data_IF_985800070625
#
_entry.id   IF_985800070625
#
_cell.length_a   1.000
_cell.length_b   1.000
_cell.length_c   1.000
_cell.angle_alpha   90.00
_cell.angle_beta   90.00
_cell.angle_gamma   90.00
#
_symmetry.space_group_name_H-M   'P 1'
#
loop_
_entity.id
_entity.type
_entity.pdbx_description
1 polymer ?
#
# COMPACT_ATOMS: atom_id res chain seq x y z
N UNK A 1 -10.77 29.81 -50.68
CA UNK A 1 -9.70 28.15 -50.11
C UNK A 1 -10.39 27.95 -48.96
N UNK A 2 -11.55 27.22 -48.68
CA UNK A 2 -12.63 25.93 -49.56
C UNK A 2 -11.95 24.73 -49.50
N UNK A 3 -12.19 23.45 -48.78
CA UNK A 3 -13.90 22.96 -49.01
C UNK A 3 -14.48 23.19 -47.01
N UNK A 4 -15.72 22.72 -46.62
CA UNK A 4 -16.63 22.18 -47.16
C UNK A 4 -16.47 20.47 -47.37
N UNK A 5 -17.41 19.62 -46.50
CA UNK A 5 -18.62 19.94 -45.99
C UNK A 5 -18.71 18.94 -44.57
N UNK A 6 -19.97 18.82 -44.11
CA UNK A 6 -21.47 18.82 -44.11
C UNK A 6 -21.80 19.59 -43.01
N UNK A 7 -23.15 19.67 -42.65
CA UNK A 7 -24.44 18.95 -42.98
C UNK A 7 -25.16 17.76 -42.46
N UNK A 8 -26.18 17.57 -41.70
CA UNK A 8 -27.50 18.16 -41.16
C UNK A 8 -27.88 17.48 -39.65
N UNK A 9 -28.65 18.01 -39.11
CA UNK A 9 -29.87 18.71 -39.00
C UNK A 9 -30.91 18.84 -37.29
N UNK A 10 -31.75 18.93 -37.45
CA UNK A 10 -32.72 18.68 -36.08
C UNK A 10 -33.68 17.84 -36.50
N UNK A 11 -34.67 17.59 -35.54
CA UNK A 11 -35.85 16.95 -35.48
C UNK A 11 -36.40 16.29 -33.71
N UNK A 12 -37.14 16.36 -33.22
CA UNK A 12 -37.70 16.10 -32.44
C UNK A 12 -38.68 14.25 -32.52
N UNK A 13 -38.89 13.71 -31.62
CA UNK A 13 -39.16 12.66 -31.18
C UNK A 13 -40.40 12.28 -32.20
N UNK A 14 -40.77 11.20 -32.63
CA UNK A 14 -42.37 10.32 -32.34
C UNK A 14 -42.29 8.56 -31.84
N UNK A 15 -43.25 7.72 -31.52
CA UNK A 15 -43.33 6.51 -30.86
C UNK A 15 -43.59 5.47 -32.28
N UNK A 16 -43.14 4.29 -32.03
CA UNK A 16 -43.96 3.37 -31.99
C UNK A 16 -43.17 2.01 -31.87
N UNK A 17 -43.39 0.97 -31.53
CA UNK A 17 -43.40 -0.75 -31.78
C UNK A 17 -42.05 -1.42 -31.07
N UNK A 18 -41.68 -2.66 -31.70
CA UNK A 18 -42.73 -3.80 -30.95
C UNK A 18 -42.05 -4.86 -30.47
N UNK A 19 -41.71 -5.61 -29.87
CA UNK A 19 -41.18 -6.72 -29.75
C UNK A 19 -42.28 -7.60 -28.73
N UNK A 20 -42.38 -8.76 -28.46
CA UNK A 20 -43.53 -9.12 -26.97
C UNK A 20 -43.05 -10.88 -27.14
N UNK A 21 -43.85 -11.31 -26.86
CA UNK A 21 -44.28 -12.79 -26.46
C UNK A 21 -43.58 -12.84 -24.92
N UNK A 22 -44.31 -13.72 -23.65
CA UNK A 22 -45.65 -14.25 -24.37
C UNK A 22 -46.27 -15.54 -22.98
N UNK A 23 -47.93 -15.05 -22.88
CA UNK A 23 -48.33 -16.59 -21.67
C UNK A 23 -48.70 -16.34 -21.12
N UNK A 24 -49.44 -16.85 -19.61
CA UNK A 24 -50.60 -17.74 -19.95
C UNK A 24 -51.87 -17.16 -19.24
N UNK A 25 -53.47 -17.92 -20.43
CA UNK A 25 -54.66 -17.33 -20.50
C UNK A 25 -55.06 -17.54 -18.90
N UNK A 26 -56.18 -16.26 -18.72
CA UNK A 26 -57.44 -17.12 -17.78
C UNK A 26 -58.58 -16.65 -18.56
N UNK A 27 -59.41 -17.98 -19.33
CA UNK A 27 -60.80 -17.27 -19.77
C UNK A 27 -62.29 -16.88 -19.15
N UNK A 28 -62.98 -15.96 -19.55
CA UNK A 28 -64.17 -15.45 -19.14
C UNK A 28 -64.94 -16.22 -19.34
N UNK A 29 -65.69 -17.41 -18.83
CA UNK A 29 -66.85 -17.99 -19.96
C UNK A 29 -68.38 -17.34 -19.27
N UNK A 30 -68.80 -16.83 -19.94
CA UNK A 30 -70.03 -16.25 -20.28
C UNK A 30 -71.36 -17.20 -20.58
N UNK A 31 -72.34 -18.01 -19.69
CA UNK A 31 -73.21 -18.70 -20.21
C UNK A 31 -74.65 -18.39 -20.22
N UNK A 32 -75.46 -18.21 -21.54
CA UNK A 32 -76.33 -18.09 -20.99
C UNK A 32 -77.35 -19.61 -21.20
N UNK A 33 -78.52 -19.76 -20.49
CA UNK A 33 -79.52 -21.16 -20.83
C UNK A 33 -80.95 -20.85 -21.27
N UNK A 34 -81.84 -20.93 -22.24
CA UNK A 34 -82.73 -20.46 -22.52
C UNK A 34 -83.62 -22.19 -22.42
N UNK A 35 -84.64 -21.85 -21.57
CA UNK A 35 -85.76 -22.71 -21.77
C UNK A 35 -85.43 -24.05 -21.41
N UNK A 36 -86.98 -25.14 -21.57
CA UNK A 36 -88.18 -25.02 -21.62
C UNK A 36 -89.18 -25.19 -20.34
N UNK A 37 -90.40 -24.69 -20.39
CA UNK A 37 -91.59 -25.04 -19.99
C UNK A 37 -92.15 -26.94 -20.48
N UNK A 38 -92.32 -27.67 -19.18
CA UNK A 38 -93.24 -28.45 -19.39
C UNK A 38 -95.04 -28.22 -19.36
N UNK A 39 -95.62 -28.66 -19.96
CA UNK A 39 -97.29 -28.58 -20.09
C UNK A 39 -97.77 -29.91 -19.08
N UNK A 40 -98.20 -29.17 -18.18
CA UNK A 40 -99.60 -29.77 -17.36
C UNK A 40 -100.01 -31.76 -17.51
N UNK A 41 -99.98 -32.07 -16.02
CA UNK A 41 -101.17 -32.98 -15.83
C UNK A 41 -101.85 -33.02 -14.67
N UNK A 42 -103.36 -33.08 -14.48
CA UNK A 42 -104.09 -33.37 -13.31
C UNK A 42 -104.22 -32.16 -11.96
N UNK A 43 -105.62 -31.25 -11.90
CA UNK A 43 -106.02 -31.03 -10.97
C UNK A 43 -106.33 -32.44 -10.16
N UNK A 44 -105.89 -32.35 -8.86
CA UNK A 44 -106.36 -32.81 -7.92
C UNK A 44 -106.90 -31.23 -7.15
N UNK A 45 -108.31 -31.79 -6.22
CA UNK A 45 -108.37 -30.57 -5.45
C UNK A 45 -107.41 -29.94 -4.14
N UNK A 46 -107.45 -28.83 -4.18
CA UNK A 46 -106.43 -29.08 -2.82
C UNK A 46 -107.56 -29.03 -1.53
N UNK A 47 -106.99 -29.25 -0.50
CA UNK A 47 -107.83 -29.90 0.65
C UNK A 47 -107.90 -28.34 1.08
N UNK A 48 -109.22 -28.13 1.82
CA UNK A 48 -109.80 -27.00 2.37
C UNK A 48 -108.46 -26.29 3.33
N UNK A 49 -107.77 -25.06 2.89
CA UNK A 49 -107.18 -24.06 3.54
C UNK A 49 -108.04 -24.20 5.15
N UNK A 50 -107.31 -24.91 6.07
CA UNK A 50 -107.44 -24.90 7.46
C UNK A 50 -106.40 -24.09 8.09
N UNK A 51 -107.00 -22.48 8.73
CA UNK A 51 -106.02 -22.09 9.14
C UNK A 51 -105.16 -22.41 9.95
N UNK A 52 -103.45 -22.82 9.61
CA UNK A 52 -103.00 -23.13 10.48
C UNK A 52 -102.48 -21.68 11.14
N UNK A 53 -102.80 -21.37 12.58
CA UNK A 53 -102.36 -20.79 13.20
C UNK A 53 -101.26 -21.71 14.03
N UNK A 54 -99.86 -20.84 13.76
CA UNK A 54 -98.71 -21.04 14.58
C UNK A 54 -99.31 -21.25 16.06
N UNK A 55 -98.71 -22.48 16.44
CA UNK A 55 -99.17 -22.85 17.85
C UNK A 55 -98.18 -22.07 19.08
N UNK A 56 -98.34 -21.15 19.58
CA UNK A 56 -97.84 -20.09 20.56
C UNK A 56 -96.07 -20.50 20.82
N UNK A 57 -96.07 -21.52 21.16
CA UNK A 57 -94.23 -21.91 21.24
C UNK A 57 -93.34 -22.01 20.01
N UNK A 58 -94.49 -22.51 19.36
CA UNK A 58 -93.59 -22.03 17.61
C UNK A 58 -93.43 -21.11 17.02
N UNK A 59 -94.13 -19.95 17.71
CA UNK A 59 -94.34 -18.28 17.60
C UNK A 59 -92.90 -17.53 18.49
N UNK A 60 -92.94 -18.13 19.95
CA UNK A 60 -92.05 -18.02 20.54
C UNK A 60 -90.18 -18.64 20.21
N UNK A 61 -90.35 -20.00 19.71
CA UNK A 61 -88.61 -20.04 19.30
C UNK A 61 -88.37 -19.15 17.84
N UNK A 62 -89.01 -19.03 16.70
CA UNK A 62 -88.69 -18.23 15.93
C UNK A 62 -88.39 -16.83 16.15
N UNK A 63 -89.46 -16.12 17.33
CA UNK A 63 -89.33 -14.95 17.76
C UNK A 63 -87.53 -15.10 18.60
N UNK A 64 -87.21 -16.25 19.31
CA UNK A 64 -85.66 -16.73 19.77
C UNK A 64 -84.96 -16.71 19.06
N UNK A 65 -84.94 -17.38 17.86
CA UNK A 65 -84.00 -17.88 16.91
C UNK A 65 -83.66 -16.76 15.82
N UNK A 66 -84.75 -15.75 15.74
CA UNK A 66 -84.50 -14.55 15.10
C UNK A 66 -84.02 -13.52 15.88
N UNK A 67 -83.72 -13.51 17.71
CA UNK A 67 -82.94 -12.82 18.26
C UNK A 67 -81.89 -12.80 18.38
N UNK A 68 -81.34 -14.62 18.74
CA UNK A 68 -79.75 -14.47 17.81
C UNK A 68 -79.44 -14.47 16.80
N UNK A 69 -80.04 -14.10 15.98
CA UNK A 69 -79.72 -13.79 14.00
C UNK A 69 -79.58 -12.25 14.13
N UNK A 70 -79.96 -11.39 15.59
CA UNK A 70 -79.91 -10.34 15.40
C UNK A 70 -78.46 -10.05 15.96
N UNK A 71 -78.12 -10.75 17.20
CA UNK A 71 -77.13 -10.42 17.69
C UNK A 71 -75.88 -11.16 17.02
N UNK A 72 -75.62 -12.58 16.16
CA UNK A 72 -74.83 -12.44 15.44
C UNK A 72 -74.77 -11.61 14.51
N UNK A 73 -75.57 -10.88 13.99
CA UNK A 73 -75.34 -9.61 13.12
C UNK A 73 -74.64 -8.58 13.20
N UNK A 74 -75.06 -7.95 15.01
CA UNK A 74 -74.21 -6.82 15.06
C UNK A 74 -73.14 -7.17 15.98
N UNK A 75 -72.62 -8.42 16.33
CA UNK A 75 -71.48 -9.33 16.87
C UNK A 75 -70.62 -8.51 15.35
N UNK A 76 -71.27 -9.22 14.62
CA UNK A 76 -70.36 -9.35 13.70
C UNK A 76 -70.08 -7.79 13.08
N UNK A 77 -71.04 -6.82 12.93
CA UNK A 77 -71.18 -5.35 13.12
C UNK A 77 -69.68 -4.57 13.76
N UNK A 78 -70.07 -4.98 15.19
CA UNK A 78 -68.78 -4.64 15.96
C UNK A 78 -67.40 -4.90 15.28
N UNK A 79 -67.74 -6.65 15.12
CA UNK A 79 -66.48 -6.87 14.74
C UNK A 79 -65.98 -6.14 13.30
N UNK A 80 -65.97 -6.12 12.44
CA UNK A 80 -66.05 -5.86 11.26
C UNK A 80 -65.60 -4.05 11.15
N UNK A 81 -65.95 -3.32 12.66
CA UNK A 81 -65.76 -1.89 12.58
C UNK A 81 -64.63 -1.71 13.78
N UNK A 82 -64.20 -3.03 14.63
CA UNK A 82 -62.73 -3.17 15.16
C UNK A 82 -61.79 -2.89 14.03
N UNK A 83 -61.73 -3.96 13.30
CA UNK A 83 -61.16 -4.66 11.57
C UNK A 83 -60.66 -2.82 10.97
N UNK A 84 -61.74 -2.33 10.95
CA UNK A 84 -61.62 -0.72 9.97
C UNK A 84 -60.85 -0.26 11.11
N UNK A 85 -60.71 0.00 12.18
CA UNK A 85 -60.17 0.85 13.45
C UNK A 85 -58.96 0.54 13.39
N UNK A 86 -58.69 -1.09 13.52
CA UNK A 86 -57.35 -1.28 13.80
C UNK A 86 -56.36 -1.15 12.28
N UNK A 87 -56.93 -1.34 10.63
CA UNK A 87 -56.48 -1.58 9.78
C UNK A 87 -56.24 0.49 9.56
N UNK A 88 -57.00 1.38 9.70
CA UNK A 88 -56.85 2.63 9.87
C UNK A 88 -55.99 3.09 10.48
N UNK A 89 -55.81 2.30 11.88
CA UNK A 89 -54.63 2.74 12.77
C UNK A 89 -53.06 2.20 12.48
N UNK A 90 -53.19 1.08 11.59
CA UNK A 90 -51.62 0.65 11.30
C UNK A 90 -51.56 1.31 9.79
N UNK A 91 -52.11 1.80 8.45
CA UNK A 91 -52.11 2.53 7.73
C UNK A 91 -51.45 4.11 8.34
N UNK A 92 -51.87 4.61 9.39
CA UNK A 92 -51.88 6.17 9.62
C UNK A 92 -50.36 6.07 10.33
N UNK A 93 -50.32 5.03 11.36
CA UNK A 93 -49.25 4.76 11.81
C UNK A 93 -47.63 4.35 10.76
N UNK A 94 -48.17 4.14 9.36
CA UNK A 94 -47.23 3.25 8.78
C UNK A 94 -47.01 4.48 7.64
N UNK A 95 -47.68 5.58 7.19
CA UNK A 95 -47.80 6.38 6.63
C UNK A 95 -47.27 7.76 7.56
N UNK A 96 -47.19 7.76 8.73
CA UNK A 96 -46.09 8.53 10.20
C UNK A 96 -44.58 8.12 9.96
N UNK A 97 -44.58 6.93 9.88
CA UNK A 97 -43.19 5.93 9.45
C UNK A 97 -42.40 6.62 8.72
N UNK A 98 -43.15 6.29 7.38
CA UNK A 98 -42.39 6.71 5.79
C UNK A 98 -42.16 7.98 5.66
N UNK A 99 -42.99 9.42 6.43
CA UNK A 99 -42.54 10.68 6.10
C UNK A 99 -41.02 10.96 7.51
N UNK A 100 -41.17 10.13 8.69
CA UNK A 100 -39.79 10.13 9.51
C UNK A 100 -38.45 9.60 8.66
N UNK A 101 -38.90 8.34 7.64
CA UNK A 101 -37.97 7.81 6.75
C UNK A 101 -37.28 8.96 5.82
N UNK A 102 -38.16 9.38 5.44
CA UNK A 102 -38.08 10.08 4.24
C UNK A 102 -37.50 11.77 4.56
N UNK A 103 -37.88 12.16 6.08
CA UNK A 103 -37.11 13.48 6.64
C UNK A 103 -35.78 13.05 7.09
N UNK A 104 -35.59 12.09 7.64
CA UNK A 104 -33.78 11.33 7.97
C UNK A 104 -33.36 11.74 6.68
N UNK A 105 -33.56 10.59 5.48
CA UNK A 105 -33.30 11.14 4.03
C UNK A 105 -32.72 12.00 3.37
N UNK A 106 -33.47 13.23 4.06
CA UNK A 106 -33.26 14.73 3.11
C UNK A 106 -32.28 14.70 4.59
N UNK A 107 -32.16 15.24 5.47
CA UNK A 107 -31.52 15.37 6.86
C UNK A 107 -29.54 14.78 6.27
N UNK A 108 -29.76 13.11 6.12
CA UNK A 108 -28.48 12.89 5.79
C UNK A 108 -27.90 13.31 4.28
N UNK A 109 -28.96 13.91 3.51
CA UNK A 109 -28.38 13.88 2.15
C UNK A 109 -27.72 15.41 2.13
N UNK A 110 -28.50 16.13 2.89
CA UNK A 110 -27.56 17.14 3.43
C UNK A 110 -26.50 17.23 4.18
N UNK A 111 -26.47 16.53 4.52
CA UNK A 111 -24.79 16.53 5.73
C UNK A 111 -23.77 15.65 4.63
N UNK A 112 -24.26 14.74 3.57
CA UNK A 112 -23.11 14.52 2.61
C UNK A 112 -23.00 15.56 1.61
N UNK A 113 -23.91 16.29 1.35
CA UNK A 113 -23.71 17.62 0.54
C UNK A 113 -22.74 18.62 1.42
N UNK A 114 -22.97 18.97 2.57
CA UNK A 114 -21.78 19.65 3.47
C UNK A 114 -20.51 19.11 3.15
N UNK A 115 -20.49 17.79 3.51
CA UNK A 115 -19.14 17.11 3.80
C UNK A 115 -18.22 17.20 2.14
N UNK A 116 -19.03 16.82 1.59
CA UNK A 116 -18.71 17.45 0.04
C UNK A 116 -17.98 18.28 -0.54
N UNK A 117 -18.81 19.17 -0.09
CA UNK A 117 -18.53 21.04 -0.10
C UNK A 117 -17.50 21.37 0.68
N UNK A 118 -17.16 20.71 1.61
CA UNK A 118 -15.87 20.52 2.64
C UNK A 118 -14.20 19.97 2.09
N UNK A 119 -14.83 18.81 1.87
CA UNK A 119 -13.82 17.70 1.02
C UNK A 119 -13.09 18.75 -0.35
N UNK A 120 -14.45 18.97 -1.36
CA UNK A 120 -13.90 19.82 -2.05
C UNK A 120 -13.19 21.45 -1.77
N UNK A 121 -13.50 21.87 -0.64
CA UNK A 121 -12.41 23.29 -0.46
C UNK A 121 -11.12 22.73 0.27
N UNK A 122 -11.12 21.80 0.61
CA UNK A 122 -9.94 21.49 1.17
C UNK A 122 -8.46 21.27 0.17
N UNK A 123 -9.34 20.04 -0.94
CA UNK A 123 -8.46 19.50 -1.86
C UNK A 123 -8.36 20.63 -2.62
N UNK A 124 -9.22 21.94 -2.73
CA UNK A 124 -9.11 22.93 -3.49
C UNK A 124 -7.99 23.62 -3.34
N UNK A 125 -7.79 23.87 -1.68
CA UNK A 125 -6.80 24.63 -0.72
C UNK A 125 -5.44 24.08 -0.99
N UNK A 126 -5.63 22.91 -1.27
CA UNK A 126 -3.79 21.98 -0.73
C UNK A 126 -3.42 22.53 -2.49
N UNK A 127 -4.42 22.22 -3.16
CA UNK A 127 -4.11 22.39 -4.55
C UNK A 127 -3.22 23.71 -4.68
N UNK A 128 -3.70 24.65 -4.72
CA UNK A 128 -3.42 26.09 -4.30
C UNK A 128 -2.17 26.20 -3.22
N UNK A 129 -2.16 25.65 -2.53
CA UNK A 129 -0.98 25.55 -2.11
C UNK A 129 0.62 24.91 -2.63
N UNK A 130 0.06 23.90 -3.00
CA UNK A 130 0.78 22.91 -3.74
C UNK A 130 1.76 23.69 -4.47
N UNK A 131 1.26 24.47 -5.52
CA UNK A 131 1.89 25.49 -6.61
C UNK A 131 1.92 26.56 -6.12
N UNK A 132 1.46 27.21 -4.84
CA UNK A 132 2.73 28.09 -4.18
C UNK A 132 3.66 27.64 -3.88
N UNK A 133 3.83 26.46 -3.19
CA UNK A 133 5.29 25.91 -3.07
C UNK A 133 6.06 25.46 -3.95
N UNK A 134 5.73 25.00 -5.59
CA UNK A 134 6.03 24.66 -6.83
C UNK A 134 6.61 26.02 -7.33
N UNK A 135 5.81 27.04 -7.37
CA UNK A 135 6.45 28.06 -8.23
C UNK A 135 7.14 28.91 -6.96
N UNK A 136 7.72 28.94 -5.53
CA UNK A 136 8.36 29.04 -4.66
C UNK A 136 9.66 28.64 -4.49
N UNK A 137 9.61 27.43 -5.54
CA UNK A 137 11.12 26.26 -5.43
C UNK A 137 11.08 26.74 -6.95
N UNK A 138 10.74 27.15 -7.68
CA UNK A 138 11.71 27.24 -9.25
C UNK A 138 11.67 28.77 -9.25
N UNK A 139 11.77 29.68 -8.26
CA UNK A 139 11.97 31.24 -7.95
C UNK A 139 13.70 30.46 -7.25
N UNK A 140 13.47 30.33 -6.61
CA UNK A 140 14.73 29.46 -5.28
C UNK A 140 15.80 29.35 -6.44
N UNK A 141 15.31 28.04 -7.35
CA UNK A 141 16.20 27.48 -7.94
C UNK A 141 17.03 28.76 -8.91
N UNK A 142 15.88 29.55 -9.42
CA UNK A 142 16.68 30.50 -10.48
C UNK A 142 17.50 31.47 -9.80
N UNK A 143 17.36 31.75 -8.58
CA UNK A 143 18.13 32.67 -7.33
C UNK A 143 19.33 31.99 -7.51
N UNK A 144 19.07 30.20 -6.99
CA UNK A 144 20.69 29.85 -6.93
C UNK A 144 21.64 29.74 -7.93
N UNK A 145 20.64 29.40 -9.20
CA UNK A 145 21.71 29.49 -10.69
C UNK A 145 22.55 30.74 -11.51
N UNK A 146 21.50 31.59 -11.22
CA UNK A 146 22.21 33.08 -11.12
C UNK A 146 23.22 33.69 -10.68
N UNK A 147 23.50 33.03 -9.29
CA UNK A 147 24.30 33.12 -8.13
C UNK A 147 25.45 31.94 -8.21
N UNK A 148 24.75 30.91 -8.83
CA UNK A 148 26.24 30.27 -9.43
C UNK A 148 27.03 30.65 -10.33
N UNK A 149 26.54 31.04 -11.63
CA UNK A 149 26.53 31.65 -12.77
C UNK A 149 27.74 33.41 -12.69
N UNK A 150 27.20 33.87 -11.15
CA UNK A 150 28.41 34.98 -10.93
C UNK A 150 29.59 34.44 -10.15
N UNK A 151 29.66 33.74 -9.14
CA UNK A 151 30.53 33.06 -8.64
C UNK A 151 31.14 32.53 -9.67
N UNK A 152 31.05 32.11 -10.62
CA UNK A 152 31.66 31.25 -11.57
C UNK A 152 32.22 32.40 -12.38
N UNK A 153 31.60 33.48 -12.63
CA UNK A 153 32.08 34.32 -13.61
C UNK A 153 32.98 35.47 -12.89
N UNK A 154 33.06 35.38 -11.51
CA UNK A 154 33.94 35.81 -10.49
C UNK A 154 35.51 35.15 -10.74
N UNK A 155 35.11 33.70 -10.48
CA UNK A 155 36.07 32.54 -10.70
C UNK A 155 37.34 32.82 -12.23
N UNK A 156 36.64 33.32 -13.21
CA UNK A 156 37.22 32.89 -14.52
C UNK A 156 37.58 34.37 -14.62
N UNK A 157 37.05 35.62 -13.99
CA UNK A 157 37.89 37.03 -14.11
C UNK A 157 39.24 37.06 -13.09
N UNK A 158 39.11 36.62 -12.02
CA UNK A 158 40.14 36.82 -11.14
C UNK A 158 41.20 35.40 -11.94
N UNK A 159 40.65 34.23 -12.43
CA UNK A 159 41.68 33.13 -12.98
C UNK A 159 42.52 34.04 -14.27
N UNK A 160 41.74 34.77 -14.77
CA UNK A 160 42.22 35.57 -16.20
C UNK A 160 43.30 36.57 -15.61
N UNK A 161 42.86 37.33 -14.48
CA UNK A 161 44.15 38.58 -13.59
C UNK A 161 45.19 37.71 -13.27
N UNK A 162 44.92 36.16 -12.84
CA UNK A 162 45.87 35.54 -12.21
C UNK A 162 47.04 35.09 -13.40
N UNK A 163 46.61 34.94 -14.80
CA UNK A 163 47.29 34.33 -16.08
C UNK A 163 48.08 35.60 -16.23
N UNK A 164 46.98 36.56 -16.69
CA UNK A 164 48.11 38.21 -16.83
C UNK A 164 48.87 38.50 -15.88
N UNK A 165 48.56 38.06 -14.45
CA UNK A 165 49.97 38.71 -13.82
C UNK A 165 51.30 37.55 -13.92
N UNK A 166 51.01 36.70 -14.15
CA UNK A 166 51.76 35.20 -14.79
C UNK A 166 52.28 35.74 -16.68
N UNK A 167 51.71 36.29 -17.07
CA UNK A 167 52.70 36.48 -18.83
C UNK A 167 53.01 37.64 -18.56
N UNK A 168 52.77 38.44 -17.52
CA UNK A 168 53.35 39.85 -17.27
C UNK A 168 55.17 39.45 -16.93
N UNK A 169 54.62 38.66 -15.54
CA UNK A 169 55.97 38.03 -15.14
C UNK A 169 57.02 37.60 -16.08
N UNK A 170 56.32 36.46 -17.30
CA UNK A 170 57.07 35.76 -17.60
C UNK A 170 57.58 36.60 -19.14
N UNK A 171 56.91 37.86 -19.27
CA UNK A 171 57.88 38.48 -20.57
C UNK A 171 58.76 39.21 -19.78
N UNK A 172 58.91 39.82 -18.40
CA UNK A 172 59.56 40.32 -17.75
C UNK A 172 60.85 39.41 -17.45
N UNK A 173 61.01 38.10 -17.23
CA UNK A 173 62.02 36.78 -17.20
C UNK A 173 61.92 36.51 -18.06
N UNK A 174 61.58 36.52 -19.61
CA UNK A 174 62.56 36.47 -20.92
C UNK A 174 62.80 37.35 -21.63
N UNK A 175 62.66 38.63 -21.15
CA UNK A 175 63.64 39.77 -21.55
C UNK A 175 64.86 39.43 -20.74
N UNK A 176 65.24 38.83 -19.74
CA UNK A 176 66.25 38.24 -19.21
C UNK A 176 66.73 37.29 -19.67
N UNK A 177 65.94 36.25 -19.80
CA UNK A 177 66.82 34.78 -20.38
C UNK A 177 67.09 34.87 -21.72
N UNK A 178 68.00 35.81 -22.39
CA UNK A 178 68.34 36.05 -23.29
C UNK A 178 69.94 35.74 -23.14
N UNK A 179 70.10 34.31 -22.46
CA UNK A 179 71.66 33.68 -22.66
C UNK A 179 71.38 32.56 -22.26
N UNK A 180 71.73 31.00 -22.78
CA UNK A 180 72.47 30.14 -23.06
C UNK A 180 71.44 29.04 -22.78
N UNK A 181 71.54 27.93 -23.28
CA UNK A 181 70.23 27.07 -24.12
C UNK A 181 70.19 25.56 -22.82
N UNK A 182 69.29 25.13 -22.34
CA UNK A 182 68.74 23.97 -22.75
C UNK A 182 69.51 22.64 -20.94
N UNK A 183 68.75 22.33 -20.41
CA UNK A 183 68.58 20.88 -20.13
C UNK A 183 67.19 20.18 -20.18
N UNK A 184 67.01 19.41 -21.17
CA UNK A 184 65.65 18.04 -21.24
C UNK A 184 65.84 17.24 -20.37
N UNK A 185 65.96 16.81 -18.94
CA UNK A 185 66.36 15.72 -18.11
C UNK A 185 65.71 15.84 -16.69
N UNK A 186 64.27 15.48 -16.49
CA UNK A 186 63.57 15.84 -15.13
C UNK A 186 62.54 14.95 -14.79
N UNK A 187 61.73 14.26 -15.19
CA UNK A 187 60.84 13.67 -15.54
C UNK A 187 60.85 12.62 -14.58
N UNK A 188 61.71 11.61 -14.79
CA UNK A 188 61.88 10.61 -13.03
C UNK A 188 62.50 10.94 -11.80
N UNK A 189 62.80 11.69 -11.59
CA UNK A 189 63.40 12.79 -10.13
C UNK A 189 61.89 13.02 -9.50
N UNK A 190 61.22 13.83 -10.45
CA UNK A 190 59.92 14.66 -9.86
C UNK A 190 58.90 13.05 -9.17
N UNK A 191 58.90 11.94 -9.93
CA UNK A 191 58.13 10.72 -9.81
C UNK A 191 57.79 10.39 -8.32
N UNK A 192 59.64 10.37 -8.04
CA UNK A 192 60.10 9.29 -7.19
C UNK A 192 59.70 10.63 -5.57
N UNK A 193 59.75 11.89 -6.15
CA UNK A 193 60.06 13.03 -5.01
C UNK A 193 58.14 12.53 -4.54
N UNK A 194 57.65 12.99 -5.42
CA UNK A 194 55.78 12.79 -5.44
C UNK A 194 55.43 11.73 -4.56
N UNK A 195 55.99 10.18 -4.92
CA UNK A 195 55.76 9.05 -4.71
C UNK A 195 55.84 9.04 -3.12
N UNK A 196 57.52 9.76 -2.77
CA UNK A 196 58.39 9.99 -1.54
C UNK A 196 56.79 11.14 -0.65
N UNK A 197 56.43 11.75 -1.16
CA UNK A 197 55.46 12.91 -0.83
C UNK A 197 54.05 11.90 -0.07
N UNK A 198 53.73 11.17 -1.08
CA UNK A 198 52.45 10.39 -0.65
C UNK A 198 52.44 9.06 0.27
N UNK A 199 53.85 8.79 0.74
CA UNK A 199 53.57 7.72 2.07
C UNK A 199 53.98 8.59 2.69
N UNK A 200 54.55 9.51 2.59
CA UNK A 200 54.78 10.70 3.86
C UNK A 200 53.42 11.02 4.56
N UNK A 201 52.52 11.76 3.45
CA UNK A 201 51.46 12.29 3.54
C UNK A 201 50.14 10.97 4.36
N UNK A 202 50.48 9.90 4.05
CA UNK A 202 49.25 8.70 4.53
C UNK A 202 49.12 8.48 5.81
N UNK A 203 50.72 9.31 6.23
CA UNK A 203 50.51 9.17 7.97
C UNK A 203 49.49 10.37 8.75
N UNK A 204 49.00 10.87 8.13
CA UNK A 204 48.06 11.96 8.31
C UNK A 204 46.43 11.17 8.00
N UNK A 205 46.22 9.86 6.91
CA UNK A 205 44.76 9.39 7.05
C UNK A 205 45.08 9.10 8.33
N UNK A 206 43.64 8.85 9.29
CA UNK A 206 43.66 7.84 10.17
C UNK A 206 43.87 6.58 9.73
N UNK A 207 44.02 5.13 10.96
CA UNK A 207 44.13 4.20 10.58
C UNK A 207 43.26 3.53 9.96
N UNK A 208 42.94 2.68 9.37
CA UNK A 208 41.60 1.71 8.76
C UNK A 208 40.95 0.88 10.14
N UNK A 209 39.43 1.84 10.03
CA UNK A 209 38.03 1.26 11.27
C UNK A 209 37.22 0.19 10.59
N UNK A 210 37.82 -1.12 11.10
CA UNK A 210 36.90 -2.00 10.35
C UNK A 210 35.18 -1.92 10.70
N UNK A 211 34.54 -1.45 11.87
CA UNK A 211 33.92 -0.69 12.11
C UNK A 211 33.02 0.68 11.31
N UNK A 212 33.70 0.89 10.35
CA UNK A 212 33.63 2.19 9.77
C UNK A 212 34.49 2.38 8.32
N UNK A 213 34.27 1.20 7.74
CA UNK A 213 34.82 0.76 6.51
C UNK A 213 34.67 2.40 5.32
N UNK A 214 33.26 2.21 5.37
CA UNK A 214 32.49 3.37 4.25
C UNK A 214 32.89 5.11 4.75
N UNK A 215 32.94 5.38 6.18
CA UNK A 215 33.48 6.52 6.40
C UNK A 215 34.87 6.33 6.61
N UNK A 216 35.45 5.73 6.70
CA UNK A 216 37.03 5.45 6.57
C UNK A 216 37.45 6.04 5.13
N UNK A 217 36.92 5.06 3.51
CA UNK A 217 37.21 5.27 2.57
C UNK A 217 36.81 6.75 1.96
N UNK A 218 35.78 7.83 2.65
CA UNK A 218 35.08 8.69 2.64
C UNK A 218 36.24 10.10 2.69
N UNK A 219 37.08 9.44 3.85
CA UNK A 219 38.32 9.95 4.89
C UNK A 219 39.30 9.89 3.45
N UNK A 220 39.75 8.85 3.08
CA UNK A 220 41.09 9.00 2.62
C UNK A 220 40.80 9.51 1.08
N UNK A 221 39.45 9.44 0.81
CA UNK A 221 39.42 10.17 -0.79
C UNK A 221 39.56 11.85 -0.69
N UNK A 222 38.86 12.52 0.13
CA UNK A 222 39.37 13.90 0.67
C UNK A 222 40.44 14.29 0.66
N UNK A 223 41.16 13.37 1.64
CA UNK A 223 42.62 13.66 1.58
C UNK A 223 43.78 13.24 0.18
N UNK A 224 43.41 12.46 -0.52
CA UNK A 224 43.52 12.21 -2.17
C UNK A 224 43.46 13.39 -2.65
N UNK A 225 42.06 13.91 -2.87
CA UNK A 225 41.90 15.36 -3.61
C UNK A 225 42.67 16.40 -2.90
N UNK A 226 42.61 16.34 -1.52
CA UNK A 226 43.50 17.44 -0.64
C UNK A 226 45.03 17.69 -1.58
N UNK A 227 45.47 16.77 -1.57
CA UNK A 227 46.52 16.59 -1.88
C UNK A 227 47.16 15.91 -3.17
N UNK A 228 46.21 16.18 -4.56
CA UNK A 228 46.39 16.14 -5.86
C UNK A 228 47.06 14.44 -5.89
N UNK A 229 46.95 13.83 -5.07
CA UNK A 229 47.13 12.29 -5.92
C UNK A 229 46.59 11.61 -6.99
N UNK A 230 47.51 10.91 -7.58
CA UNK A 230 47.09 10.52 -9.00
C UNK A 230 46.03 9.34 -8.42
N UNK A 231 45.33 9.31 -9.33
CA UNK A 231 43.67 7.93 -8.76
C UNK A 231 44.24 6.46 -9.64
N UNK A 232 45.23 6.64 -10.23
CA UNK A 232 45.84 5.06 -10.49
C UNK A 232 46.74 4.70 -9.80
N UNK A 233 47.31 5.84 -8.58
CA UNK A 233 48.35 5.14 -7.25
C UNK A 233 47.20 4.39 -6.05
N UNK A 234 45.90 5.01 -6.39
CA UNK A 234 44.86 4.98 -4.83
C UNK A 234 45.01 3.48 -4.53
N UNK A 235 44.06 2.62 -4.97
CA UNK A 235 44.46 1.01 -4.52
C UNK A 235 45.67 0.84 -3.78
N UNK A 236 47.08 1.06 -4.78
CA UNK A 236 48.16 0.51 -3.66
C UNK A 236 48.26 1.57 -2.52
N UNK A 237 47.71 2.60 -2.30
CA UNK A 237 47.93 3.72 -1.36
C UNK A 237 46.68 2.40 -0.07
N UNK A 238 45.70 2.73 -0.34
CA UNK A 238 44.84 1.91 0.36
C UNK A 238 44.85 0.29 0.84
N UNK A 239 45.91 0.02 0.18
CA UNK A 239 45.89 -1.56 0.11
C UNK A 239 47.10 -1.82 1.33
N UNK A 240 48.39 -0.92 1.57
CA UNK A 240 48.79 -0.77 2.62
C UNK A 240 48.55 0.14 3.86
N UNK A 241 47.21 0.36 4.00
CA UNK A 241 46.40 0.57 5.09
C UNK A 241 45.29 -0.51 5.45
N UNK A 242 44.97 -1.10 4.92
CA UNK A 242 44.02 -2.69 4.84
C UNK A 242 44.55 -3.53 6.39
N UNK A 243 43.31 -3.53 6.83
CA UNK A 243 43.70 -4.36 7.92
C UNK A 243 42.43 -6.04 8.36
N UNK A 244 42.73 -6.74 8.63
CA UNK A 244 41.72 -7.87 8.88
C UNK A 244 40.77 -8.24 7.79
N UNK A 245 39.75 -8.03 7.41
CA UNK A 245 38.67 -8.67 6.66
C UNK A 245 39.26 -8.00 4.99
N UNK A 246 39.68 -6.92 4.91
CA UNK A 246 39.77 -6.05 3.81
C UNK A 246 41.18 -6.46 3.18
N UNK A 247 42.12 -7.09 3.95
CA UNK A 247 43.33 -7.62 3.41
C UNK A 247 43.18 -9.27 2.90
N UNK A 248 42.10 -9.93 3.68
CA UNK A 248 41.86 -11.05 3.15
C UNK A 248 41.24 -11.11 1.76
N UNK A 249 40.26 -10.40 1.66
CA UNK A 249 40.02 -9.94 0.40
C UNK A 249 40.64 -8.99 -1.16
N UNK A 250 41.56 -8.52 -0.48
CA UNK A 250 42.39 -7.45 -1.46
C UNK A 250 43.79 -8.96 -1.81
N UNK A 251 44.15 -9.72 -1.47
CA UNK A 251 44.96 -10.75 -1.29
C UNK A 251 44.49 -12.01 -2.32
N UNK A 252 43.02 -11.63 -2.53
CA UNK A 252 41.77 -12.96 -3.49
C UNK A 252 41.48 -11.65 -4.62
N UNK A 253 42.03 -10.50 -4.95
CA UNK A 253 41.58 -9.65 -5.80
C UNK A 253 42.56 -9.93 -7.23
N UNK A 254 42.36 -10.31 -8.20
CA UNK A 254 43.09 -10.40 -9.28
C UNK A 254 44.13 -9.00 -9.85
N UNK A 255 44.99 -9.32 -10.35
CA UNK A 255 45.65 -7.80 -10.46
C UNK A 255 45.17 -7.13 -11.51
N UNK A 256 44.71 -7.73 -12.46
CA UNK A 256 43.24 -6.82 -13.28
C UNK A 256 42.35 -6.11 -12.65
N UNK A 257 41.45 -6.61 -11.39
CA UNK A 257 40.61 -5.86 -10.72
C UNK A 257 41.18 -4.80 -9.98
N UNK A 258 42.45 -4.76 -9.82
CA UNK A 258 43.13 -3.37 -9.13
C UNK A 258 43.04 -2.69 -9.91
N UNK A 259 43.34 -2.39 -11.10
CA UNK A 259 43.06 -0.68 -11.91
C UNK A 259 42.24 -0.04 -11.88
N UNK A 260 40.90 -0.47 -11.13
CA UNK A 260 39.93 0.32 -11.04
C UNK A 260 39.35 0.70 -9.43
N UNK A 261 39.80 1.44 -9.17
CA UNK A 261 39.91 2.24 -7.63
C UNK A 261 38.05 1.96 -7.12
N UNK A 262 36.90 2.25 -8.27
CA UNK A 262 35.44 2.11 -7.30
C UNK A 262 35.45 0.55 -7.45
N UNK A 263 35.75 0.02 -7.86
CA UNK A 263 35.57 -1.64 -8.01
C UNK A 263 35.98 -2.29 -6.67
N UNK A 264 37.03 -1.95 -6.69
CA UNK A 264 38.25 -2.48 -5.69
C UNK A 264 37.42 -2.35 -4.37
N UNK A 265 37.22 -0.86 -3.97
CA UNK A 265 36.26 -0.04 -2.83
C UNK A 265 35.01 -0.89 -2.88
N UNK A 266 34.74 -0.56 -4.26
CA UNK A 266 32.76 -1.57 -3.87
C UNK A 266 33.10 -2.86 -3.20
N UNK A 267 34.09 -4.36 -4.16
CA UNK A 267 34.68 -4.91 -3.43
C UNK A 267 35.13 -4.98 -1.68
N UNK A 268 35.61 -4.35 -1.00
CA UNK A 268 36.45 -4.38 -0.08
C UNK A 268 35.10 -3.85 0.81
N UNK A 269 34.03 -3.03 0.69
CA UNK A 269 33.00 -2.60 1.06
C UNK A 269 31.87 -3.50 1.50
N UNK A 270 31.48 -4.50 0.14
CA UNK A 270 30.44 -6.11 0.48
C UNK A 270 31.55 -6.88 1.45
N UNK A 271 32.76 -6.95 1.39
CA UNK A 271 33.35 -7.48 2.80
C UNK A 271 32.78 -7.30 4.01
N UNK A 272 32.51 -5.97 4.20
CA UNK A 272 31.91 -5.76 5.82
C UNK A 272 30.69 -5.26 5.89
N UNK A 273 30.08 -5.43 4.64
CA UNK A 273 28.57 -5.18 4.35
C UNK A 273 27.71 -5.87 5.49
N UNK A 274 26.86 -6.07 5.89
CA UNK A 274 26.36 -7.29 7.12
C UNK A 274 25.17 -7.54 5.68
N UNK A 275 25.33 -9.23 6.33
CA UNK A 275 24.37 -9.75 5.28
C UNK A 275 22.80 -9.05 5.83
N UNK A 276 21.76 -8.80 4.90
CA UNK A 276 20.29 -8.25 4.86
C UNK A 276 19.95 -8.53 5.90
N UNK A 277 19.76 -9.67 6.61
CA UNK A 277 18.99 -10.20 7.77
C UNK A 277 19.32 -9.50 9.20
N UNK A 278 20.39 -9.12 9.46
CA UNK A 278 21.08 -8.53 10.41
C UNK A 278 20.89 -7.30 10.01
N UNK A 279 20.87 -6.04 8.75
CA UNK A 279 20.41 -5.19 9.04
C UNK A 279 18.52 -5.16 9.26
N UNK A 280 18.34 -6.21 8.81
CA UNK A 280 16.11 -6.54 9.03
C UNK A 280 16.27 -6.56 10.68
N UNK A 281 17.28 -6.94 10.88
CA UNK A 281 17.63 -7.16 13.10
C UNK A 281 17.48 -6.09 13.64
N UNK A 282 18.84 -5.10 13.24
CA UNK A 282 19.31 -3.99 13.60
C UNK A 282 17.89 -2.80 13.61
N UNK A 283 17.29 -3.18 12.42
CA UNK A 283 15.42 -2.30 12.57
C UNK A 283 14.91 -2.39 13.35
N UNK A 284 14.29 -4.05 13.21
CA UNK A 284 13.31 -5.05 14.26
C UNK A 284 13.60 -4.52 15.50
N UNK A 285 14.89 -4.62 15.90
CA UNK A 285 14.88 -4.25 17.51
C UNK A 285 15.65 -3.09 17.75
N UNK A 286 15.45 -2.24 16.70
CA UNK A 286 16.04 -1.01 17.13
C UNK A 286 15.15 -0.23 18.23
N UNK A 287 16.27 0.12 19.26
CA UNK A 287 15.06 0.63 20.46
C UNK A 287 16.44 1.79 20.92
N UNK A 288 15.61 3.02 21.23
CA UNK A 288 16.45 4.30 22.23
C UNK A 288 17.34 3.84 23.01
N UNK A 289 18.76 4.33 23.09
CA UNK A 289 19.50 4.02 24.12
C UNK A 289 19.45 4.45 25.22
N UNK A 290 19.57 4.35 26.68
CA UNK A 290 20.13 5.20 28.22
C UNK A 290 21.02 6.12 27.42
N UNK A 291 20.78 7.68 27.27
CA UNK A 291 21.46 8.46 27.08
C UNK A 291 20.98 9.14 25.68
N UNK A 292 20.66 8.49 24.31
CA UNK A 292 19.97 8.44 23.08
C UNK A 292 19.22 9.89 23.14
N UNK A 293 19.04 10.68 22.75
CA UNK A 293 18.01 11.47 22.40
C UNK A 293 16.98 10.71 21.40
N UNK A 294 15.72 11.48 21.11
CA UNK A 294 14.39 10.44 20.72
C UNK A 294 14.65 10.86 19.30
N UNK A 295 15.38 11.96 18.52
CA UNK A 295 15.92 12.40 16.97
C UNK A 295 16.98 11.20 16.64
N UNK A 296 18.07 10.97 17.60
CA UNK A 296 19.23 10.18 17.56
C UNK A 296 18.37 8.63 17.27
N UNK A 297 17.33 8.38 17.84
CA UNK A 297 16.73 7.27 17.62
C UNK A 297 15.71 6.67 16.34
N UNK A 298 15.19 7.75 16.11
CA UNK A 298 14.84 8.00 14.82
C UNK A 298 15.48 7.79 13.69
N UNK A 299 16.71 8.57 13.91
CA UNK A 299 18.02 8.74 12.78
C UNK A 299 18.34 7.24 12.72
N UNK A 300 18.82 6.74 13.91
CA UNK A 300 19.22 5.30 13.59
C UNK A 300 18.30 4.40 13.07
N UNK A 301 16.69 4.41 13.38
CA UNK A 301 15.46 3.52 12.77
C UNK A 301 15.71 3.25 11.32
N UNK A 302 15.80 4.81 10.98
CA UNK A 302 15.90 5.74 9.52
C UNK A 302 16.94 4.92 8.70
N UNK A 303 18.18 5.21 9.09
CA UNK A 303 19.47 4.60 8.62
C UNK A 303 19.57 2.99 8.69
N UNK A 304 19.00 2.73 9.42
CA UNK A 304 18.94 1.03 9.23
C UNK A 304 17.92 0.03 8.45
N UNK A 305 16.92 1.12 8.06
CA UNK A 305 16.14 0.67 7.31
C UNK A 305 16.51 1.01 5.63
N UNK A 306 16.85 1.98 5.55
CA UNK A 306 17.56 2.61 4.67
C UNK A 306 18.72 1.71 4.35
N UNK A 307 19.75 1.24 5.14
CA UNK A 307 20.51 0.03 4.99
C UNK A 307 20.66 -1.27 4.80
N UNK A 308 19.08 -1.85 5.04
CA UNK A 308 18.06 -2.97 4.67
C UNK A 308 17.57 -2.65 3.30
N UNK A 309 17.08 -2.13 2.76
CA UNK A 309 15.89 -2.25 1.58
C UNK A 309 17.73 -2.24 0.55
N UNK A 310 18.58 -1.11 0.77
CA UNK A 310 19.48 -1.48 -0.26
C UNK A 310 20.47 -2.35 0.06
N UNK A 311 20.42 -3.24 1.10
CA UNK A 311 21.09 -4.57 0.54
C UNK A 311 20.43 -5.70 0.01
N UNK A 312 19.04 -5.52 -0.04
CA UNK A 312 18.25 -6.52 -0.88
C UNK A 312 17.81 -6.10 -2.05
N UNK A 313 18.48 -4.60 -2.69
CA UNK A 313 18.32 -4.04 -3.82
C UNK A 313 17.18 -3.89 -4.07
N UNK A 314 15.91 -3.51 -3.30
CA UNK A 314 14.37 -3.03 -3.80
C UNK A 314 14.32 -1.42 -3.95
N UNK A 315 13.76 -1.43 -5.00
CA UNK A 315 14.05 0.11 -5.49
C UNK A 315 12.70 0.19 -6.09
N UNK A 316 11.50 -0.63 -6.59
CA UNK A 316 10.37 -0.57 -6.65
C UNK A 316 9.71 -0.18 -5.30
N UNK A 317 8.51 0.01 -5.00
CA UNK A 317 7.20 -0.19 -3.78
C UNK A 317 6.90 -1.86 -3.94
N UNK A 318 6.80 -2.25 -5.24
CA UNK A 318 6.73 -3.52 -5.29
C UNK A 318 7.64 -4.38 -4.44
N UNK A 319 8.86 -4.60 -4.69
CA UNK A 319 10.37 -4.82 -4.03
C UNK A 319 10.08 -4.90 -2.47
N UNK A 320 9.75 -3.81 -2.30
CA UNK A 320 9.85 -3.23 -0.53
C UNK A 320 8.27 -4.04 0.09
N UNK A 321 7.01 -4.32 -1.00
CA UNK A 321 6.18 -4.75 0.06
C UNK A 321 5.83 -6.08 -0.21
N UNK A 322 7.29 -6.54 -0.75
CA UNK A 322 7.70 -7.77 -1.23
C UNK A 322 8.64 -8.13 0.06
N UNK A 323 9.47 -7.75 0.41
CA UNK A 323 10.40 -7.66 1.21
C UNK A 323 10.10 -7.80 2.73
N UNK A 324 9.28 -7.15 2.50
CA UNK A 324 8.36 -6.76 3.61
C UNK A 324 7.47 -8.52 4.55
N UNK A 325 7.07 -8.66 3.41
CA UNK A 325 5.94 -9.66 3.65
C UNK A 325 6.72 -10.83 3.79
N UNK A 326 7.87 -11.06 2.92
CA UNK A 326 9.04 -12.22 2.64
C UNK A 326 9.37 -12.61 4.14
N UNK A 327 10.02 -11.53 4.82
CA UNK A 327 10.38 -11.28 6.47
C UNK A 327 9.49 -11.70 7.25
N UNK A 328 8.48 -11.64 7.15
CA UNK A 328 7.19 -12.25 7.83
C UNK A 328 6.90 -13.18 7.79
N UNK A 329 6.74 -13.95 6.29
CA UNK A 329 6.34 -15.09 5.97
C UNK A 329 7.68 -15.88 6.75
N UNK A 330 9.16 -15.42 6.81
CA UNK A 330 10.22 -16.42 7.34
C UNK A 330 10.27 -16.08 8.71
N UNK A 331 9.87 -15.05 9.33
CA UNK A 331 9.32 -15.08 11.05
C UNK A 331 8.11 -15.87 11.43
N UNK A 332 7.58 -16.34 10.61
CA UNK A 332 6.26 -17.61 11.09
C UNK A 332 6.70 -19.02 10.64
N UNK A 333 7.39 -19.44 10.09
CA UNK A 333 7.78 -20.50 9.55
C UNK A 333 8.17 -21.09 10.57
N UNK A 334 7.83 -22.45 10.26
CA UNK A 334 9.07 -23.65 11.63
C UNK A 334 10.37 -23.57 11.54
N UNK A 335 10.91 -23.41 12.83
CA UNK A 335 12.11 -23.49 13.23
C UNK A 335 13.34 -23.97 12.40
N UNK A 336 12.64 -25.26 11.93
CA UNK A 336 13.82 -25.73 10.86
C UNK A 336 13.43 -25.32 9.58
N UNK A 337 12.59 -24.76 9.35
CA UNK A 337 12.91 -24.37 7.70
C UNK A 337 13.25 -22.58 7.79
N UNK A 338 13.27 -22.28 8.55
CA UNK A 338 14.10 -20.54 9.08
C UNK A 338 15.31 -20.75 7.90
N UNK A 339 16.25 -21.45 8.82
CA UNK A 339 17.67 -21.29 7.86
C UNK A 339 17.73 -21.44 6.95
N UNK A 340 17.23 -22.40 6.09
CA UNK A 340 16.94 -22.98 4.85
C UNK A 340 16.64 -21.65 3.66
N UNK A 341 15.59 -21.80 4.51
CA UNK A 341 14.79 -20.32 3.61
C UNK A 341 15.84 -19.41 3.21
N UNK A 342 16.59 -18.84 4.54
CA UNK A 342 17.50 -18.03 4.40
C UNK A 342 19.01 -18.12 3.61
N UNK A 343 18.88 -19.25 3.85
CA UNK A 343 20.03 -19.70 3.14
C UNK A 343 19.85 -19.65 1.31
N UNK A 344 18.40 -20.05 1.07
CA UNK A 344 18.42 -19.81 -0.35
C UNK A 344 17.76 -18.68 -0.95
N UNK A 345 17.70 -18.27 -0.46
CA UNK A 345 17.17 -16.66 -0.94
C UNK A 345 16.37 -16.13 -2.34
N UNK A 346 15.19 -16.47 -2.57
CA UNK A 346 14.15 -16.81 -2.45
C UNK A 346 13.52 -15.78 -3.60
N UNK A 347 13.18 -14.98 -4.79
CA UNK A 347 13.30 -13.86 -5.32
C UNK A 347 11.62 -13.50 -5.04
N UNK A 348 11.07 -14.46 -4.84
CA UNK A 348 9.64 -14.10 -4.53
C UNK A 348 8.76 -15.03 -3.29
N UNK A 349 7.77 -14.19 -2.49
CA UNK A 349 6.83 -14.88 -1.89
C UNK A 349 6.47 -16.31 -2.26
N UNK A 350 5.99 -16.07 -3.64
CA UNK A 350 5.64 -17.40 -4.28
C UNK A 350 6.41 -18.46 -3.97
N UNK A 351 7.18 -18.26 -4.38
CA UNK A 351 8.58 -19.27 -4.83
C UNK A 351 9.05 -19.99 -3.59
N UNK A 352 9.85 -18.93 -2.63
CA UNK A 352 10.11 -19.25 -0.98
C UNK A 352 8.52 -20.38 -0.52
N UNK A 353 7.37 -19.97 -0.57
CA UNK A 353 6.31 -20.33 -0.09
C UNK A 353 6.28 -21.95 -0.78
N UNK A 354 5.80 -21.82 -2.08
CA UNK A 354 6.32 -23.53 -2.78
C UNK A 354 7.17 -24.55 -2.17
N UNK A 355 7.99 -23.51 -2.40
CA UNK A 355 9.54 -24.13 -1.96
C UNK A 355 9.06 -25.02 -0.82
N UNK A 356 8.84 -24.30 0.30
CA UNK A 356 8.83 -25.07 2.18
C UNK A 356 7.50 -25.72 2.10
N UNK A 357 6.27 -25.44 1.28
CA UNK A 357 5.31 -26.78 1.57
C UNK A 357 6.13 -28.16 0.51
N UNK A 358 6.62 -28.10 -0.53
CA UNK A 358 7.49 -28.50 -1.13
C UNK A 358 8.52 -29.31 -0.44
N UNK A 359 9.17 -28.73 0.40
CA UNK A 359 10.37 -29.36 1.74
C UNK A 359 9.66 -29.79 2.48
N UNK A 360 8.72 -29.58 3.03
CA UNK A 360 7.39 -30.43 4.20
C UNK A 360 7.24 -31.00 3.49
N UNK A 361 6.30 -31.61 2.36
CA UNK A 361 5.97 -32.99 2.02
C UNK A 361 6.96 -33.98 1.93
N UNK A 362 8.63 -33.62 1.44
CA UNK A 362 9.27 -34.27 1.20
C UNK A 362 10.17 -34.86 2.32
N UNK A 363 9.78 -33.82 3.56
CA UNK A 363 10.62 -34.74 4.79
C UNK A 363 9.59 -35.14 5.81
N UNK A 364 8.27 -35.13 5.52
CA UNK A 364 6.81 -35.52 6.26
C UNK A 364 6.90 -37.42 6.50
N UNK A 365 7.31 -37.61 5.38
CA UNK A 365 7.41 -38.73 5.08
C UNK A 365 8.76 -40.18 5.76
N UNK A 366 9.21 -38.83 6.64
CA UNK A 366 10.70 -39.93 7.47
C UNK A 366 10.42 -39.37 9.21
N UNK A 367 9.47 -38.41 9.58
CA UNK A 367 9.30 -38.49 11.18
C UNK A 367 8.16 -38.77 11.97
N UNK A 368 7.93 -40.08 11.27
CA UNK A 368 6.97 -40.90 12.22
C UNK A 368 7.01 -42.53 11.49
N UNK A 369 8.38 -43.08 12.04
CA UNK A 369 8.36 -44.50 12.39
C UNK A 369 9.11 -44.16 13.77
N UNK A 370 8.75 -44.57 14.56
CA UNK A 370 9.42 -44.35 16.29
C UNK A 370 8.60 -44.44 17.61
N UNK A 371 7.03 -44.23 17.76
CA UNK A 371 6.37 -45.15 18.77
C UNK A 371 5.04 -45.71 18.18
N UNK A 372 4.95 -46.84 19.12
CA UNK A 372 3.82 -48.29 18.89
C UNK A 372 3.78 -48.70 20.14
N UNK A 373 2.20 -48.33 20.59
CA UNK A 373 2.29 -48.35 22.40
C UNK A 373 1.91 -47.02 23.21
N UNK A 374 0.89 -46.54 23.43
CA UNK A 374 -0.40 -47.58 23.98
C UNK A 374 -1.88 -46.73 24.46
N UNK A 375 -2.69 -47.22 24.20
CA UNK A 375 -4.09 -47.00 24.51
C UNK A 375 -4.47 -47.02 25.85
N UNK A 376 -4.54 -45.71 25.91
CA UNK A 376 -5.53 -45.35 27.74
C UNK A 376 -6.44 -44.55 27.28
N UNK A 377 -7.59 -44.20 27.81
CA UNK A 377 -9.03 -43.69 27.69
C UNK A 377 -8.93 -42.41 28.86
N UNK A 378 -9.27 -41.52 28.34
CA UNK A 378 -9.06 -40.62 29.42
C UNK A 378 -9.57 -39.17 28.88
N UNK A 379 -10.62 -38.63 28.99
CA UNK A 379 -11.66 -37.31 28.57
C UNK A 379 -11.30 -36.49 29.74
N UNK A 380 -10.74 -35.14 29.44
CA UNK A 380 -11.02 -33.97 30.29
C UNK A 380 -10.65 -32.86 29.16
N UNK A 381 -11.67 -31.88 29.27
CA UNK A 381 -11.11 -30.82 29.87
C UNK A 381 -10.45 -29.72 29.25
N UNK A 382 -11.10 -28.93 27.97
CA UNK A 382 -10.25 -27.74 27.83
C UNK A 382 -10.31 -26.55 28.91
N UNK A 383 -8.55 -26.41 29.32
CA UNK A 383 -8.54 -25.15 30.08
C UNK A 383 -6.89 -24.50 29.57
N UNK A 384 -6.57 -23.16 29.84
CA UNK A 384 -5.71 -22.49 29.08
C UNK A 384 -3.78 -22.93 29.73
N UNK A 385 -2.78 -22.41 29.21
CA UNK A 385 -1.89 -21.94 30.45
C UNK A 385 -0.52 -22.17 29.79
N UNK A 386 0.46 -21.95 29.39
CA UNK A 386 1.58 -21.58 28.86
C UNK A 386 1.65 -19.72 28.42
N UNK A 387 2.46 -18.95 29.39
CA UNK A 387 2.63 -17.46 29.17
C UNK A 387 3.31 -17.36 27.71
N UNK A 388 2.92 -16.27 26.95
CA UNK A 388 3.05 -15.38 26.03
C UNK A 388 3.99 -14.41 26.49
N UNK A 389 5.35 -14.72 26.92
CA UNK A 389 6.14 -13.40 27.42
C UNK A 389 6.78 -12.33 26.18
N UNK A 390 5.66 -11.36 26.24
CA UNK A 390 6.10 -10.14 25.72
C UNK A 390 6.83 -9.65 24.53
N UNK A 391 5.98 -9.42 23.63
CA UNK A 391 6.73 -8.79 22.27
C UNK A 391 5.59 -7.37 22.63
N UNK A 392 5.46 -6.21 21.94
CA UNK A 392 4.32 -5.51 21.83
C UNK A 392 3.49 -5.79 20.75
N UNK A 393 2.63 -6.04 20.63
CA UNK A 393 1.88 -5.47 19.32
C UNK A 393 1.67 -3.92 18.94
N UNK A 394 1.82 -3.89 17.62
CA UNK A 394 1.74 -2.13 16.85
C UNK A 394 -0.02 -2.07 16.67
N UNK A 395 -0.75 -1.85 17.22
CA UNK A 395 -1.94 -1.56 17.19
C UNK A 395 -2.13 -0.18 16.78
N UNK A 396 -2.60 -0.12 15.35
CA UNK A 396 -2.86 1.12 14.67
C UNK A 396 -4.52 1.79 15.39
N UNK A 397 -4.41 2.36 15.69
CA UNK A 397 -5.93 3.53 16.53
C UNK A 397 -5.77 4.32 16.16
#
# INVERSE_FOLDING_TARGET
MNGQSESQGWSQPESLASVGSGSVDFACYGVRTDSPLPQGTRRSPAPSVGDFTPTDGMLEELQFRLEIKKLEMEERRLETKKEERLESRRIKAEMEGQKEIELRKFELKKEAEKEERLESRKIKAEMEAQKEIELRKFELEKEAELRRERVEAMRLEHEKEEADKKRRFELEKTRIEVNSPHRVRGQGIVEKAVESQMVRSLKLIPEFDESKVTEWFRRFEKKAYEFDWPQERWVGLVANMLKGKALEVYDRMLVEDLNEYEEFKADIRRAYELRPEAYCLQFRSGKKRSGDSYLECARYLKESFEKWVASEQATTYHELKELMVMEQFVNVAERELVPLLREKRFKSLKEAATWADDHVLAHKGVSQQGSVGEHRDSGARWQDGRALQGRPAIAWG
#
